data_IF_708337092325
#
_entry.id   IF_708337092325
#
_cell.length_a   1.000
_cell.length_b   1.000
_cell.length_c   1.000
_cell.angle_alpha   90.00
_cell.angle_beta   90.00
_cell.angle_gamma   90.00
#
_symmetry.space_group_name_H-M   'P 1'
#
loop_
_entity.id
_entity.type
_entity.pdbx_description
1 polymer ?
#
# COMPACT_ATOMS: atom_id res chain seq x y z
N UNK A 1 18.02 11.93 6.55
CA UNK A 1 17.82 13.54 6.38
C UNK A 1 16.18 13.29 5.77
N UNK A 2 15.55 13.92 6.54
CA UNK A 2 13.82 14.14 6.06
C UNK A 2 14.23 15.54 4.75
N UNK A 3 13.63 15.11 3.65
CA UNK A 3 13.46 16.79 2.36
C UNK A 3 11.67 16.25 2.17
N UNK A 4 11.23 17.71 2.06
CA UNK A 4 10.12 17.65 1.61
C UNK A 4 9.93 18.46 0.33
N UNK A 5 8.95 17.94 -0.39
CA UNK A 5 8.73 18.67 -1.93
C UNK A 5 7.26 19.05 -1.46
N UNK A 6 7.17 20.79 -2.07
CA UNK A 6 6.02 21.60 -2.39
C UNK A 6 6.03 21.96 -3.52
N UNK A 7 6.91 20.97 -4.56
CA UNK A 7 6.65 21.67 -5.84
C UNK A 7 5.82 20.71 -6.90
N UNK A 8 4.97 21.12 -7.98
CA UNK A 8 4.76 20.27 -8.08
C UNK A 8 5.84 19.15 -9.07
N UNK A 9 5.44 18.18 -9.56
CA UNK A 9 6.66 16.99 -10.20
C UNK A 9 5.84 16.55 -10.90
N UNK A 10 6.20 16.16 -11.92
CA UNK A 10 5.70 15.58 -13.54
C UNK A 10 6.17 14.49 -13.42
N UNK A 11 5.10 13.62 -14.09
CA UNK A 11 5.07 12.58 -14.16
C UNK A 11 6.77 11.52 -14.12
N UNK A 12 7.25 11.93 -15.60
CA UNK A 12 9.01 11.84 -15.82
C UNK A 12 9.17 11.18 -14.36
N UNK A 13 9.56 12.48 -13.45
CA UNK A 13 10.34 12.77 -12.24
C UNK A 13 9.70 11.71 -10.91
N UNK A 14 8.11 11.65 -11.09
CA UNK A 14 7.54 10.77 -10.04
C UNK A 14 8.07 9.01 -10.68
N UNK A 15 8.55 8.59 -11.33
CA UNK A 15 8.98 7.69 -11.90
C UNK A 15 10.31 7.02 -11.13
N UNK A 16 11.02 8.55 -11.24
CA UNK A 16 12.33 8.45 -10.91
C UNK A 16 12.70 8.33 -9.24
N UNK A 17 11.56 9.22 -8.77
CA UNK A 17 11.63 8.49 -7.21
C UNK A 17 10.94 7.31 -6.70
N UNK A 18 10.07 6.60 -7.72
CA UNK A 18 9.59 5.37 -6.93
C UNK A 18 10.91 4.38 -7.65
N UNK A 19 11.60 4.56 -8.68
CA UNK A 19 12.77 3.49 -8.62
C UNK A 19 13.89 3.89 -8.10
N UNK A 20 14.08 4.96 -7.29
CA UNK A 20 15.31 5.27 -5.94
C UNK A 20 14.99 4.49 -4.95
N UNK A 21 13.61 4.61 -4.81
CA UNK A 21 13.05 4.55 -3.06
C UNK A 21 13.37 2.89 -2.90
N UNK A 22 13.50 2.54 -1.61
CA UNK A 22 13.82 1.19 -0.94
C UNK A 22 12.36 0.94 -0.55
N UNK A 23 11.37 1.69 -0.12
CA UNK A 23 10.13 1.30 0.10
C UNK A 23 9.10 2.91 -0.23
N UNK A 24 8.04 2.81 -0.66
CA UNK A 24 6.68 3.74 -0.63
C UNK A 24 5.88 3.96 0.31
N UNK A 25 5.70 4.65 0.97
CA UNK A 25 4.68 4.35 2.23
C UNK A 25 3.33 5.08 1.96
N UNK A 26 2.82 5.01 2.68
CA UNK A 26 1.08 5.28 2.13
C UNK A 26 -0.02 5.05 3.71
N UNK A 27 0.25 5.99 4.64
CA UNK A 27 -1.21 6.05 5.78
C UNK A 27 -1.91 6.36 6.20
N UNK A 28 -3.13 6.98 4.46
CA UNK A 28 -3.71 7.61 4.93
C UNK A 28 -4.86 6.57 5.22
N UNK A 29 -5.41 7.45 5.99
CA UNK A 29 -6.96 6.55 6.87
C UNK A 29 -7.74 6.12 6.05
N UNK A 30 -8.18 6.46 5.02
CA UNK A 30 -9.03 5.98 4.20
C UNK A 30 -8.94 6.39 2.57
N UNK A 31 -8.82 5.25 2.18
CA UNK A 31 -8.65 5.38 0.36
C UNK A 31 -9.36 4.42 -0.38
N UNK A 32 -9.84 4.90 -1.52
CA UNK A 32 -10.54 4.70 -2.16
C UNK A 32 -9.92 3.25 -3.26
N UNK A 33 -8.50 3.56 -3.09
CA UNK A 33 -7.62 2.57 -4.24
C UNK A 33 -5.81 2.87 -4.09
N UNK A 34 -5.53 4.20 -3.57
CA UNK A 34 -4.32 4.44 -3.44
C UNK A 34 -2.95 4.28 -4.29
N UNK A 35 -3.30 5.19 -5.25
CA UNK A 35 -2.52 4.92 -7.12
C UNK A 35 -1.13 4.98 -6.50
N UNK A 36 -0.59 5.66 -5.65
CA UNK A 36 0.75 6.11 -5.51
C UNK A 36 1.54 4.17 -4.87
N UNK A 37 0.20 3.27 -4.29
CA UNK A 37 0.94 1.56 -3.91
C UNK A 37 0.88 1.32 -5.39
N UNK A 38 0.06 1.41 -6.43
CA UNK A 38 0.02 1.21 -7.87
C UNK A 38 1.03 1.38 -8.90
N UNK A 39 1.46 2.49 -8.42
CA UNK A 39 2.39 3.26 -9.36
C UNK A 39 4.29 2.28 -8.55
N UNK A 40 3.82 1.97 -7.51
CA UNK A 40 5.15 1.60 -6.35
C UNK A 40 5.39 0.31 -6.79
N UNK A 41 4.65 -0.10 -7.10
CA UNK A 41 4.48 -2.10 -7.64
C UNK A 41 4.89 -2.34 -8.85
N UNK A 42 4.62 -1.23 -9.83
CA UNK A 42 5.33 -1.53 -11.18
C UNK A 42 6.01 -0.89 -11.77
N UNK A 43 7.08 -0.28 -10.13
CA UNK A 43 8.21 0.19 -10.40
C UNK A 43 9.15 -0.83 -9.79
N UNK A 44 8.61 -2.18 -8.89
CA UNK A 44 9.47 -3.22 -8.25
C UNK A 44 9.97 -2.45 -7.02
N UNK A 45 9.10 -1.56 -6.39
CA UNK A 45 9.27 -0.85 -5.22
C UNK A 45 8.29 -1.64 -4.05
N UNK A 46 8.88 -2.14 -2.92
CA UNK A 46 7.78 -2.64 -2.09
C UNK A 46 6.87 -1.44 -1.26
N UNK A 47 5.90 -1.94 -1.14
CA UNK A 47 4.99 -0.81 -0.12
C UNK A 47 4.47 -1.11 1.23
N UNK A 48 4.79 -0.12 1.94
CA UNK A 48 4.41 0.68 3.15
C UNK A 48 3.24 1.06 3.29
N UNK A 49 1.96 0.20 4.00
CA UNK A 49 0.45 0.91 3.77
C UNK A 49 -0.54 0.45 4.95
N UNK A 50 -1.56 1.58 5.16
CA UNK A 50 -2.43 1.11 6.17
C UNK A 50 -3.39 0.18 5.39
N UNK A 51 -3.83 -0.81 6.60
CA UNK A 51 -4.46 -1.38 6.33
C UNK A 51 -6.17 -0.86 6.41
N UNK A 52 -6.57 -0.48 5.02
CA UNK A 52 -7.94 0.20 5.14
C UNK A 52 -8.30 0.44 3.81
N UNK A 53 -9.37 0.05 3.36
CA UNK A 53 -9.97 0.37 1.81
C UNK A 53 -9.77 -0.30 0.82
N UNK A 54 -9.16 0.13 -0.68
CA UNK A 54 -8.80 -0.71 -1.53
C UNK A 54 -7.29 -0.74 -1.45
N UNK A 55 -6.47 -0.33 -0.26
CA UNK A 55 -5.19 -0.55 -0.07
C UNK A 55 -4.88 -1.97 0.25
N UNK A 56 -5.46 -2.56 0.64
CA UNK A 56 -5.67 -3.74 1.22
C UNK A 56 -6.02 -4.94 -0.29
N UNK A 57 -6.97 -4.60 -0.73
CA UNK A 57 -6.63 -5.48 -2.30
C UNK A 57 -5.33 -5.18 -3.15
N UNK A 58 -4.46 -4.19 -2.94
CA UNK A 58 -2.93 -4.35 -3.34
C UNK A 58 -1.64 -4.84 -2.05
N UNK A 59 -2.28 -5.65 -1.25
CA UNK A 59 -1.68 -6.14 -0.17
C UNK A 59 -1.46 -7.80 -0.61
N UNK A 60 -2.88 -7.90 -0.83
CA UNK A 60 -3.32 -8.89 -1.29
C UNK A 60 -3.19 -10.07 -0.07
N UNK A 61 -3.63 -10.23 0.77
CA UNK A 61 -4.15 -10.83 1.85
C UNK A 61 -4.64 -11.96 1.62
N UNK A 62 -4.34 -13.60 2.21
CA UNK A 62 -4.23 -14.58 1.96
C UNK A 62 -4.45 -15.54 3.31
N UNK A 63 -5.45 -16.64 3.02
CA UNK A 63 -5.89 -17.72 4.01
C UNK A 63 -6.07 -18.82 3.63
N UNK A 64 -5.15 -19.76 4.46
CA UNK A 64 -5.08 -21.26 4.20
C UNK A 64 -4.55 -21.77 2.36
N UNK A 65 -3.35 -20.41 2.37
CA UNK A 65 -3.13 -20.68 0.19
C UNK A 65 -3.74 -20.13 -0.47
N UNK A 66 -4.76 -19.36 -0.20
CA UNK A 66 -5.78 -18.84 -0.48
C UNK A 66 -5.93 -17.16 -0.57
N UNK A 67 -6.00 -16.65 -2.10
CA UNK A 67 -6.04 -14.79 -1.83
C UNK A 67 -7.77 -14.76 -1.36
N UNK A 68 -7.81 -13.74 -0.65
CA UNK A 68 -9.28 -13.25 -0.23
C UNK A 68 -9.41 -12.22 -0.92
N UNK A 69 -10.70 -12.42 -1.29
CA UNK A 69 -11.21 -11.11 -2.19
C UNK A 69 -12.45 -10.43 -1.67
N UNK A 70 -11.98 -8.89 -1.09
CA UNK A 70 -12.58 -8.25 -0.12
C UNK A 70 -13.87 -8.25 -1.70
N UNK A 71 -14.96 -7.84 -0.29
CA UNK A 71 -16.30 -7.58 -0.75
C UNK A 71 -17.42 -6.43 -0.17
N UNK A 72 -18.52 -6.37 -0.49
CA UNK A 72 -19.07 -5.13 0.54
C UNK A 72 -19.53 -5.60 2.06
N UNK A 73 -19.22 -6.75 1.98
CA UNK A 73 -20.00 -7.40 3.51
C UNK A 73 -18.16 -7.49 4.20
N UNK A 74 -17.27 -7.32 3.24
CA UNK A 74 -15.95 -6.79 4.36
C UNK A 74 -15.47 -5.94 4.50
N UNK A 75 -15.28 -6.00 5.98
CA UNK A 75 -15.22 -4.57 6.47
C UNK A 75 -13.94 -3.80 6.07
N UNK A 76 -13.47 -2.58 6.26
CA UNK A 76 -12.72 -1.79 5.70
C UNK A 76 -11.44 -1.93 6.05
N UNK A 77 -11.01 -2.58 7.08
CA UNK A 77 -9.86 -3.61 7.41
C UNK A 77 -10.78 -4.49 8.44
N UNK A 78 -9.60 -5.63 8.40
CA UNK A 78 -9.54 -6.80 9.21
C UNK A 78 -9.01 -6.29 10.57
N UNK A 79 -8.08 -5.54 10.71
CA UNK A 79 -7.67 -5.31 12.22
C UNK A 79 -6.72 -6.17 12.56
N UNK A 80 -5.84 -7.09 11.47
CA UNK A 80 -4.87 -7.87 12.00
C UNK A 80 -5.46 -9.07 12.11
N UNK A 81 -6.63 -9.53 11.82
CA UNK A 81 -7.31 -10.84 12.01
C UNK A 81 -6.55 -11.70 10.74
N UNK A 82 -6.79 -11.73 9.45
CA UNK A 82 -5.67 -11.83 8.58
C UNK A 82 -4.16 -11.73 8.75
N UNK A 83 -3.35 -12.55 8.78
CA UNK A 83 -1.73 -12.03 8.56
C UNK A 83 -1.07 -12.65 7.56
N UNK A 84 -1.74 -13.45 6.61
CA UNK A 84 -0.43 -13.92 5.36
C UNK A 84 -1.22 -12.72 3.97
N UNK A 85 -0.11 -12.20 3.35
CA UNK A 85 -0.08 -11.48 2.59
C UNK A 85 0.79 -11.27 1.54
N UNK A 86 0.58 -10.60 0.76
CA UNK A 86 2.14 -10.77 -0.65
C UNK A 86 3.09 -10.31 0.15
N UNK A 87 4.53 -11.14 -0.43
CA UNK A 87 5.90 -10.50 -0.03
C UNK A 87 6.11 -9.00 -0.37
N UNK A 88 5.54 -8.40 -1.31
CA UNK A 88 6.54 -7.07 -1.17
C UNK A 88 5.37 -5.93 -0.33
N UNK A 89 4.12 -6.52 0.35
CA UNK A 89 3.54 -5.34 1.93
C UNK A 89 4.16 -5.83 2.70
N UNK A 90 4.41 -4.78 3.39
CA UNK A 90 4.30 -4.50 4.86
C UNK A 90 3.17 -3.68 5.35
N UNK A 91 2.12 -4.74 6.48
CA UNK A 91 1.30 -3.40 6.33
C UNK A 91 1.06 -3.28 7.66
N UNK A 92 0.55 -1.84 8.31
CA UNK A 92 0.29 -1.25 9.03
C UNK A 92 -0.98 -1.28 9.68
N UNK A 93 -1.37 -2.10 10.90
CA UNK A 93 -2.98 -2.11 10.94
C UNK A 93 -3.57 -1.15 11.33
N UNK A 94 -4.62 -0.53 11.63
CA UNK A 94 -5.23 0.55 12.41
C UNK A 94 -5.73 0.41 13.46
N UNK A 95 -4.91 1.12 14.95
CA UNK A 95 -4.91 0.94 16.01
C UNK A 95 -6.31 1.13 16.72
N UNK A 96 -6.95 2.39 15.89
CA UNK A 96 -7.79 2.99 16.45
C UNK A 96 -9.06 3.88 14.87
N UNK A 97 -10.06 3.71 15.33
CA UNK A 97 -11.24 4.07 14.01
C UNK A 97 -11.63 5.30 14.81
N UNK A 98 -11.73 6.95 13.82
CA UNK A 98 -12.57 7.69 13.95
C UNK A 98 -13.89 8.08 12.82
N UNK A 99 -14.41 8.52 13.60
CA UNK A 99 -15.43 9.68 12.77
C UNK A 99 -15.33 10.55 12.32
N UNK A 100 -14.66 10.82 10.46
CA UNK A 100 -14.42 12.42 10.05
C UNK A 100 -16.03 12.46 9.01
N UNK A 101 -16.34 13.84 9.01
CA UNK A 101 -17.33 13.80 8.16
C UNK A 101 -17.18 15.66 8.34
N UNK A 102 -17.69 16.31 7.02
CA UNK A 102 -17.98 17.62 6.84
C UNK A 102 -19.50 17.92 6.04
N UNK A 103 -19.83 19.40 6.16
CA UNK A 103 -20.92 19.48 5.30
C UNK A 103 -20.34 19.88 3.85
N UNK A 104 -20.67 19.31 2.99
CA UNK A 104 -21.97 18.30 2.50
C UNK A 104 -21.18 16.63 2.78
N UNK A 105 -20.22 16.55 2.73
CA UNK A 105 -19.55 14.70 2.20
C UNK A 105 -20.22 13.91 4.04
N UNK A 106 -20.96 13.53 3.84
CA UNK A 106 -21.48 12.34 4.54
C UNK A 106 -20.37 11.66 5.61
N UNK A 107 -20.65 11.10 7.06
CA UNK A 107 -19.76 10.72 7.73
C UNK A 107 -19.53 9.39 7.17
N UNK A 108 -17.67 9.34 7.47
CA UNK A 108 -16.99 8.44 7.18
C UNK A 108 -16.26 7.80 8.33
N UNK A 109 -15.58 6.47 8.42
CA UNK A 109 -14.94 5.61 9.26
C UNK A 109 -13.16 6.17 8.78
N UNK A 110 -12.86 6.53 9.68
CA UNK A 110 -11.16 6.58 9.52
C UNK A 110 -10.51 5.99 10.00
N UNK A 111 -9.81 4.80 9.53
CA UNK A 111 -9.01 3.71 10.03
C UNK A 111 -7.48 4.62 10.30
N UNK A 112 -7.11 5.05 11.64
CA UNK A 112 -6.24 5.52 11.54
C UNK A 112 -4.59 4.25 12.47
N UNK A 113 -3.67 4.15 11.78
CA UNK A 113 -2.43 3.66 12.28
C UNK A 113 -1.82 5.00 13.15
N UNK A 114 -0.81 3.95 14.11
CA UNK A 114 0.10 4.52 15.33
C UNK A 114 1.53 4.93 14.52
N UNK A 115 1.79 5.96 15.01
CA UNK A 115 3.01 6.66 14.71
C UNK A 115 4.17 5.90 14.74
N UNK A 116 4.16 4.97 15.37
CA UNK A 116 4.76 3.35 16.69
C UNK A 116 4.59 2.63 15.62
N UNK A 117 3.50 2.08 15.04
CA UNK A 117 3.12 0.73 14.38
C UNK A 117 3.61 1.07 13.14
N UNK A 118 3.34 2.23 12.06
CA UNK A 118 4.21 3.24 10.55
C UNK A 118 5.54 2.85 11.11
N UNK A 119 6.82 3.26 11.98
CA UNK A 119 7.83 2.99 13.00
C UNK A 119 8.37 1.88 12.19
N UNK A 120 7.77 1.23 13.10
CA UNK A 120 8.30 -0.56 12.88
C UNK A 120 7.63 -0.80 11.54
N UNK A 121 7.09 -0.72 10.85
CA UNK A 121 7.12 -1.25 9.72
C UNK A 121 8.22 -0.87 8.27
N UNK A 122 8.50 0.48 9.08
CA UNK A 122 9.74 1.00 7.95
C UNK A 122 10.77 0.60 8.53
N UNK A 123 11.12 0.51 10.17
CA UNK A 123 12.47 -0.74 10.59
C UNK A 123 12.34 -2.10 9.60
N UNK A 124 11.44 -2.81 9.34
CA UNK A 124 10.90 -3.97 8.98
C UNK A 124 11.84 -3.96 7.91
N UNK A 125 11.63 -2.86 7.01
CA UNK A 125 12.11 -2.79 5.15
C UNK A 125 13.64 -2.50 5.68
N UNK A 126 13.98 -1.56 6.62
CA UNK A 126 15.39 -1.16 6.55
C UNK A 126 15.83 -1.91 7.03
N UNK A 127 15.65 -3.41 7.66
CA UNK A 127 16.32 -4.07 8.12
C UNK A 127 16.91 -5.55 7.24
N UNK A 128 16.04 -5.38 6.15
CA UNK A 128 16.15 -6.41 4.99
C UNK A 128 17.67 -6.55 4.16
N UNK A 129 17.74 -7.30 3.79
CA UNK A 129 19.55 -7.04 3.06
C UNK A 129 19.01 -6.61 1.36
N UNK A 130 19.65 -6.03 0.82
CA UNK A 130 18.93 -5.50 -0.69
C UNK A 130 18.47 -6.47 -1.34
N UNK A 131 18.70 -7.24 -1.34
CA UNK A 131 18.52 -8.75 -1.94
C UNK A 131 16.97 -9.21 -1.46
N UNK A 132 16.83 -8.74 -0.10
CA UNK A 132 15.70 -9.48 0.14
C UNK A 132 14.64 -8.09 -0.39
N UNK A 133 14.85 -6.64 -0.20
CA UNK A 133 14.26 -5.74 -0.99
C UNK A 133 13.56 -6.05 -2.05
N UNK A 134 14.97 -6.25 -2.82
CA UNK A 134 14.63 -6.79 -4.61
C UNK A 134 13.65 -7.84 -4.74
N UNK A 135 13.55 -8.65 -4.13
CA UNK A 135 13.36 -9.46 -4.28
C UNK A 135 11.54 -9.46 -3.67
N UNK A 136 11.71 -8.33 -2.76
CA UNK A 136 9.79 -8.03 -2.34
C UNK A 136 9.63 -7.54 -3.51
N UNK A 137 10.04 -6.13 -4.01
CA UNK A 137 9.76 -5.62 -4.94
C UNK A 137 9.61 -5.83 -6.44
N UNK A 138 10.04 -7.11 -6.82
CA UNK A 138 9.84 -7.95 -7.69
C UNK A 138 8.64 -9.11 -7.60
N UNK A 139 8.44 -9.50 -6.40
CA UNK A 139 7.59 -9.98 -6.71
C UNK A 139 6.06 -9.12 -6.53
N UNK A 140 5.86 -7.91 -5.77
CA UNK A 140 4.82 -7.25 -5.87
C UNK A 140 4.92 -6.31 -8.03
N UNK A 141 5.95 -6.34 -8.72
CA UNK A 141 6.11 -6.10 -9.95
C UNK A 141 5.61 -7.52 -10.46
N UNK A 142 5.84 -8.26 -10.33
CA UNK A 142 5.02 -9.99 -11.09
C UNK A 142 4.01 -10.10 -10.62
N UNK A 143 3.33 -9.28 -9.16
CA UNK A 143 1.62 -9.71 -9.22
C UNK A 143 1.41 -8.33 -9.78
N UNK A 144 1.65 -7.29 -10.17
CA UNK A 144 0.98 -6.14 -10.50
C UNK A 144 0.67 -5.98 -11.98
N UNK A 145 1.53 -6.59 -12.40
CA UNK A 145 1.57 -6.87 -13.73
C UNK A 145 0.91 -7.93 -14.50
N UNK A 146 0.98 -8.98 -13.48
CA UNK A 146 0.02 -10.25 -13.92
C UNK A 146 -1.43 -10.46 -14.47
N UNK A 147 -1.85 -11.46 -14.45
CA UNK A 147 -3.37 -12.09 -14.98
C UNK A 147 -4.39 -11.69 -13.64
N UNK A 148 -3.62 -11.89 -12.49
CA UNK A 148 -4.50 -11.97 -10.99
C UNK A 148 -4.54 -10.35 -10.76
N UNK A 149 -3.25 -9.43 -11.13
CA UNK A 149 -4.21 -8.21 -10.61
C UNK A 149 -5.18 -7.53 -11.53
N UNK A 150 -5.59 -7.57 -13.03
CA UNK A 150 -5.95 -6.35 -14.00
C UNK A 150 -5.56 -6.05 -14.00
N UNK A 151 -4.28 -5.82 -13.84
CA UNK A 151 -3.59 -4.29 -14.37
C UNK A 151 -2.48 -4.53 -15.49
N UNK A 152 -3.83 -4.52 -16.62
CA UNK A 152 -3.23 -4.54 -17.77
C UNK A 152 -2.48 -3.00 -18.42
N UNK A 153 -1.42 -3.58 -19.59
CA UNK A 153 -0.97 -2.47 -20.14
C UNK A 153 -2.03 -1.28 -20.53
N UNK A 154 -3.28 -1.08 -20.44
CA UNK A 154 -3.69 0.14 -20.25
C UNK A 154 -3.39 1.27 -18.91
N UNK A 155 -3.31 0.76 -18.22
CA UNK A 155 -2.48 1.45 -17.12
C UNK A 155 -1.34 2.06 -17.12
N UNK A 156 -0.33 1.41 -17.91
CA UNK A 156 1.06 2.16 -17.81
C UNK A 156 0.77 3.00 -19.10
N UNK A 157 -0.02 3.56 -20.12
CA UNK A 157 0.27 4.16 -20.95
C UNK A 157 -0.22 6.03 -20.25
N UNK A 158 -1.26 5.98 -19.26
CA UNK A 158 -1.97 7.04 -18.65
C UNK A 158 -1.32 7.75 -17.74
#
# INVERSE_FOLDING_TARGET
>A
NIFFSSDKITAAQMNLFYNIADATILLSSNEGWGLSLTESLVTATPIIANVTGGMQDQMRFSKDNKWIDFSPDFPSNHRGTIKEHGKWAFPVFPSNISVAGSIPTPYIFDDRCSPEDGALAIERVYNLSKEDRQAAGKAGYDWATGDEAGFTAEIQLT
#
